data_IF_504784782503
#
_entry.id   IF_504784782503
#
_cell.length_a   1.000
_cell.length_b   1.000
_cell.length_c   1.000
_cell.angle_alpha   90.00
_cell.angle_beta   90.00
_cell.angle_gamma   90.00
#
_symmetry.space_group_name_H-M   'P 1'
#
loop_
_entity.id
_entity.type
_entity.pdbx_description
1 polymer ?
#
# COMPACT_ATOMS: atom_id res chain seq x y z
N UNK A 1 -21.40 -34.39 43.26
CA UNK A 1 -21.54 -32.96 43.08
C UNK A 1 -20.36 -32.24 42.51
N UNK A 2 -20.52 -31.33 41.95
CA UNK A 2 -19.65 -30.69 40.96
C UNK A 2 -19.14 -29.30 41.50
N UNK A 3 -18.06 -29.13 41.20
CA UNK A 3 -17.03 -28.15 41.70
C UNK A 3 -15.89 -28.12 40.43
N UNK A 4 -15.85 -28.28 39.07
CA UNK A 4 -16.09 -26.57 38.44
C UNK A 4 -14.72 -26.18 38.05
N UNK A 5 -13.50 -25.99 37.81
CA UNK A 5 -12.35 -25.62 36.91
C UNK A 5 -13.06 -24.91 35.94
N UNK A 6 -12.81 -23.70 36.45
CA UNK A 6 -12.99 -22.58 35.18
C UNK A 6 -11.39 -21.73 35.37
N UNK A 7 -10.85 -22.34 33.88
CA UNK A 7 -9.65 -21.27 33.59
C UNK A 7 -10.29 -20.02 32.73
N UNK A 8 -9.44 -19.31 33.27
CA UNK A 8 -9.86 -17.59 32.93
C UNK A 8 -9.48 -17.60 31.37
N UNK A 9 -9.93 -17.61 30.51
CA UNK A 9 -9.80 -17.14 29.03
C UNK A 9 -9.75 -15.66 29.48
N UNK A 10 -9.19 -15.10 29.57
CA UNK A 10 -8.81 -13.94 29.51
C UNK A 10 -7.84 -13.06 28.44
N UNK A 11 -8.68 -12.53 27.76
CA UNK A 11 -7.19 -11.78 26.70
C UNK A 11 -6.73 -11.82 25.13
N UNK A 12 -7.38 -12.63 24.23
CA UNK A 12 -7.05 -12.28 22.74
C UNK A 12 -8.18 -11.48 22.22
N UNK A 13 -8.60 -10.36 23.14
CA UNK A 13 -9.11 -8.84 22.49
C UNK A 13 -8.29 -7.97 22.00
N UNK A 14 -7.58 -8.77 20.97
CA UNK A 14 -6.72 -8.00 20.09
C UNK A 14 -7.52 -6.76 19.14
N UNK A 15 -8.22 -6.12 19.49
CA UNK A 15 -8.59 -5.13 18.61
C UNK A 15 -8.04 -4.87 17.41
N UNK A 16 -9.17 -5.51 16.72
CA UNK A 16 -9.33 -5.15 15.06
C UNK A 16 -9.53 -3.82 14.79
N UNK A 17 -9.31 -2.29 15.76
CA UNK A 17 -10.08 -1.27 15.35
C UNK A 17 -8.68 -0.68 14.46
N UNK A 18 -9.14 -0.23 13.30
CA UNK A 18 -8.81 0.88 12.48
C UNK A 18 -7.57 0.55 11.63
N UNK A 19 -7.57 -0.47 10.65
CA UNK A 19 -6.99 -0.16 9.16
C UNK A 19 -7.86 -0.36 8.61
N UNK A 20 -8.97 0.71 8.38
CA UNK A 20 -9.38 1.39 7.16
C UNK A 20 -8.57 2.44 6.86
N UNK A 21 -7.04 1.81 6.61
CA UNK A 21 -6.11 2.17 6.16
C UNK A 21 -6.66 3.07 4.52
N UNK A 22 -6.82 4.03 4.28
CA UNK A 22 -6.62 4.15 2.61
C UNK A 22 -5.47 3.76 1.99
N UNK A 23 -6.16 2.58 1.30
CA UNK A 23 -4.95 1.85 0.47
C UNK A 23 -4.18 3.05 -0.35
N UNK A 24 -3.25 4.14 -0.28
CA UNK A 24 -1.89 4.85 -0.73
C UNK A 24 -1.87 3.67 -1.85
N UNK A 25 -2.46 4.47 -3.24
CA UNK A 25 -2.50 3.62 -4.48
C UNK A 25 -0.54 3.88 -4.78
N UNK A 26 0.10 2.57 -5.28
CA UNK A 26 1.16 2.03 -4.52
C UNK A 26 1.42 1.20 -5.94
N UNK A 27 2.76 0.94 -7.30
CA UNK A 27 3.00 0.05 -8.09
C UNK A 27 2.61 -1.28 -7.53
N UNK A 28 2.02 -2.01 -8.55
CA UNK A 28 1.52 -3.31 -8.39
C UNK A 28 3.26 -4.45 -8.08
N UNK A 29 4.03 -3.98 -8.90
CA UNK A 29 5.31 -4.71 -8.73
C UNK A 29 6.27 -4.46 -7.88
N UNK A 30 6.73 -5.23 -7.09
CA UNK A 30 7.78 -4.73 -6.30
C UNK A 30 9.15 -4.15 -7.28
N UNK A 31 9.47 -3.05 -6.96
CA UNK A 31 10.80 -2.87 -7.17
C UNK A 31 12.19 -3.44 -6.65
N UNK A 32 13.36 -4.20 -7.91
CA UNK A 32 14.29 -5.35 -7.16
C UNK A 32 14.79 -4.41 -8.26
N UNK A 33 16.42 -4.81 -8.28
CA UNK A 33 17.29 -4.53 -9.14
C UNK A 33 17.01 -5.08 -10.63
N UNK A 34 16.12 -6.06 -10.85
CA UNK A 34 16.36 -6.70 -12.23
C UNK A 34 15.09 -5.61 -12.83
N UNK A 35 14.36 -5.03 -12.39
CA UNK A 35 13.87 -3.48 -12.75
C UNK A 35 13.69 -2.27 -12.64
N UNK A 36 15.16 -2.23 -11.98
CA UNK A 36 15.56 -0.52 -11.62
C UNK A 36 15.55 0.01 -13.54
N UNK A 37 15.12 1.32 -13.04
CA UNK A 37 15.00 2.52 -14.21
C UNK A 37 13.46 2.00 -14.86
N UNK A 38 12.73 1.04 -14.71
CA UNK A 38 11.33 0.64 -15.46
C UNK A 38 10.39 1.69 -14.28
N UNK A 39 9.25 2.29 -15.31
CA UNK A 39 8.21 2.34 -15.19
C UNK A 39 7.11 2.67 -14.82
N UNK A 40 6.20 2.58 -13.69
CA UNK A 40 4.17 1.93 -13.83
C UNK A 40 4.00 3.11 -12.92
N UNK A 41 3.08 3.33 -14.02
CA UNK A 41 1.41 4.18 -13.42
C UNK A 41 0.90 3.82 -13.39
N UNK A 42 0.47 4.33 -11.65
CA UNK A 42 -0.34 3.98 -10.50
C UNK A 42 -1.77 4.77 -11.00
N UNK A 43 -2.56 4.65 -11.18
CA UNK A 43 -4.30 5.13 -11.17
C UNK A 43 -4.87 5.63 -9.89
N UNK A 44 -5.34 6.95 -9.80
CA UNK A 44 -6.05 7.24 -9.11
C UNK A 44 -7.59 7.70 -9.46
N UNK A 45 -8.46 8.57 -8.20
CA UNK A 45 -9.84 8.60 -8.79
C UNK A 45 -9.76 10.20 -9.41
N UNK A 46 -8.61 10.58 -9.27
CA UNK A 46 -8.18 12.54 -10.03
C UNK A 46 -7.37 12.00 -11.66
N UNK A 47 -7.05 10.89 -11.46
CA UNK A 47 -5.39 10.53 -12.81
C UNK A 47 -5.02 9.57 -12.58
N UNK A 48 -3.46 9.59 -11.98
CA UNK A 48 -2.57 9.26 -11.47
C UNK A 48 -1.18 9.47 -11.73
N UNK A 49 0.03 8.60 -11.04
CA UNK A 49 1.12 9.45 -10.72
C UNK A 49 1.91 7.76 -11.49
N UNK A 50 3.31 8.43 -11.90
CA UNK A 50 4.51 7.56 -12.83
C UNK A 50 4.99 7.60 -11.91
N UNK A 51 5.96 6.09 -11.36
CA UNK A 51 6.50 5.81 -10.36
C UNK A 51 7.70 5.64 -11.33
N UNK A 52 9.16 5.09 -11.35
CA UNK A 52 10.30 5.01 -11.43
C UNK A 52 10.64 3.85 -10.41
N UNK A 53 11.23 3.30 -10.33
CA UNK A 53 12.02 2.07 -9.64
C UNK A 53 13.93 2.29 -9.85
N UNK A 54 14.26 3.24 -8.92
CA UNK A 54 15.42 3.26 -8.26
C UNK A 54 15.89 2.84 -7.28
N UNK A 55 16.88 2.03 -7.10
CA UNK A 55 17.51 1.67 -6.15
C UNK A 55 16.88 0.41 -5.22
N UNK A 56 15.69 -0.39 -5.39
CA UNK A 56 14.65 -1.20 -5.07
C UNK A 56 13.95 -0.34 -4.17
N UNK A 57 13.59 0.40 -4.68
CA UNK A 57 12.62 1.58 -4.15
C UNK A 57 11.76 2.12 -5.30
N UNK A 58 10.44 2.33 -5.38
CA UNK A 58 9.68 3.26 -6.53
C UNK A 58 9.82 4.69 -5.79
N UNK A 59 9.83 5.42 -6.77
CA UNK A 59 10.09 6.94 -6.77
C UNK A 59 8.82 7.54 -7.33
N UNK A 60 8.14 8.58 -7.22
CA UNK A 60 6.86 9.25 -7.96
C UNK A 60 7.91 10.03 -8.56
N UNK A 61 7.86 10.34 -9.77
CA UNK A 61 8.53 10.97 -10.92
C UNK A 61 7.55 11.90 -12.22
N UNK A 62 6.22 11.39 -12.16
CA UNK A 62 4.99 12.12 -12.06
C UNK A 62 3.79 12.36 -11.71
N UNK A 63 3.25 13.12 -11.52
CA UNK A 63 1.25 13.16 -11.25
C UNK A 63 0.90 13.80 -12.71
N UNK A 64 0.06 12.85 -12.28
CA UNK A 64 -1.19 12.80 -14.25
C UNK A 64 -2.49 13.30 -13.96
N UNK A 65 -3.23 13.85 -14.36
CA UNK A 65 -4.45 14.49 -14.18
C UNK A 65 -5.71 13.56 -14.84
N UNK A 66 -6.60 13.42 -14.76
CA UNK A 66 -7.91 12.96 -15.02
C UNK A 66 -8.06 13.17 -16.88
N UNK A 67 -7.25 14.02 -17.81
CA UNK A 67 -7.18 13.94 -18.73
C UNK A 67 -5.59 13.31 -19.27
N UNK A 68 -5.05 12.83 -18.68
CA UNK A 68 -3.80 12.11 -18.86
C UNK A 68 -2.66 13.13 -19.11
N UNK A 69 -2.70 13.91 -18.99
CA UNK A 69 -1.78 15.04 -18.68
C UNK A 69 -0.90 14.86 -17.31
N UNK A 70 0.57 14.81 -18.00
CA UNK A 70 1.42 14.00 -16.68
C UNK A 70 1.98 15.37 -16.69
N UNK A 71 2.80 16.06 -15.48
CA UNK A 71 3.67 17.00 -14.66
C UNK A 71 4.76 16.10 -14.25
N UNK A 72 6.34 16.34 -15.04
CA UNK A 72 7.64 15.69 -13.98
C UNK A 72 7.72 16.48 -13.26
N UNK A 73 8.35 15.62 -12.12
CA UNK A 73 8.85 15.87 -10.67
C UNK A 73 10.13 16.45 -10.65
#
# INVERSE_FOLDING_TARGET
>A
MKTSIRWISTVCAVVCLGAMGTALAAPATPCTAQNNGATEYVPNLNGGAIYECVDGRWWRIAVCNQSGQCTYL
#
